data_IF_085151321147
#
_entry.id   IF_085151321147
#
_cell.length_a   1.000
_cell.length_b   1.000
_cell.length_c   1.000
_cell.angle_alpha   90.00
_cell.angle_beta   90.00
_cell.angle_gamma   90.00
#
_symmetry.space_group_name_H-M   'P 1'
#
loop_
_entity.id
_entity.type
_entity.pdbx_description
1 polymer ?
#
# COMPACT_ATOMS: atom_id res chain seq x y z
N UNK A 1 -13.96 -16.81 -19.93
CA UNK A 1 -13.44 -17.40 -21.77
C UNK A 1 -11.75 -16.31 -21.65
N UNK A 2 -11.27 -16.50 -21.76
CA UNK A 2 -9.32 -16.02 -22.02
C UNK A 2 -9.65 -16.13 -23.38
N UNK A 3 -9.01 -14.39 -23.66
CA UNK A 3 -9.28 -13.75 -25.06
C UNK A 3 -7.74 -13.53 -25.45
N UNK A 4 -7.57 -14.46 -26.62
CA UNK A 4 -6.05 -14.51 -27.19
C UNK A 4 -5.87 -12.90 -27.99
N UNK A 5 -4.92 -12.78 -27.93
CA UNK A 5 -4.30 -11.46 -28.01
C UNK A 5 -2.87 -12.05 -29.22
N UNK A 6 -3.04 -12.06 -30.81
CA UNK A 6 -1.89 -12.31 -31.69
C UNK A 6 -1.20 -11.10 -32.12
N UNK A 7 -0.21 -11.02 -31.60
CA UNK A 7 1.05 -9.54 -31.96
C UNK A 7 1.70 -9.81 -33.00
N UNK A 8 1.89 -10.90 -33.71
CA UNK A 8 2.61 -11.08 -35.23
C UNK A 8 2.14 -10.18 -36.21
N UNK A 9 2.77 -9.73 -36.87
CA UNK A 9 3.25 -8.57 -38.07
C UNK A 9 2.15 -7.03 -36.99
N UNK A 10 2.36 -7.17 -35.80
CA UNK A 10 2.01 -5.63 -35.16
C UNK A 10 3.53 -4.84 -35.53
N UNK A 11 3.73 -4.18 -36.51
CA UNK A 11 5.15 -2.59 -36.16
C UNK A 11 4.74 -1.52 -35.35
N UNK A 12 5.69 -1.24 -34.89
CA UNK A 12 5.47 0.34 -34.28
C UNK A 12 5.36 -0.25 -32.62
N UNK A 13 4.16 0.57 -31.72
CA UNK A 13 3.99 0.44 -30.46
C UNK A 13 3.18 -0.50 -30.26
N UNK A 14 3.65 -1.56 -29.62
CA UNK A 14 3.07 -2.87 -29.45
C UNK A 14 1.97 -2.16 -27.99
N UNK A 15 2.71 -1.22 -27.02
CA UNK A 15 2.16 -1.19 -25.98
C UNK A 15 0.57 -0.71 -26.27
N UNK A 16 0.52 0.17 -27.52
CA UNK A 16 -0.52 0.74 -27.89
C UNK A 16 -2.71 -0.75 -27.88
N UNK A 17 -1.46 -1.78 -28.50
CA UNK A 17 -2.07 -2.59 -28.66
C UNK A 17 -2.97 -3.82 -27.41
N UNK A 18 -2.28 -3.23 -26.55
CA UNK A 18 -2.33 -4.08 -25.19
C UNK A 18 -3.73 -3.84 -24.24
N UNK A 19 -4.90 -4.27 -23.92
CA UNK A 19 -5.92 -3.47 -23.51
C UNK A 19 -5.98 -3.48 -21.96
N UNK A 20 -6.45 -2.22 -21.78
CA UNK A 20 -6.14 -1.61 -20.69
C UNK A 20 -7.50 -1.11 -20.08
N UNK A 21 -7.74 -1.76 -19.02
CA UNK A 21 -9.43 -1.05 -18.56
C UNK A 21 -8.83 0.34 -18.34
N UNK A 22 -10.16 0.94 -19.21
CA UNK A 22 -10.75 2.50 -18.69
C UNK A 22 -10.74 2.69 -17.30
N UNK A 23 -9.86 3.41 -16.86
CA UNK A 23 -10.09 4.10 -15.15
C UNK A 23 -11.26 4.45 -14.46
N UNK A 24 -11.95 4.08 -13.54
CA UNK A 24 -13.25 4.57 -13.17
C UNK A 24 -13.66 5.56 -13.44
N UNK A 25 -14.63 6.32 -14.11
CA UNK A 25 -15.21 7.51 -14.21
C UNK A 25 -14.99 8.55 -13.14
N UNK A 26 -15.72 9.40 -12.84
CA UNK A 26 -16.07 10.65 -11.96
C UNK A 26 -16.77 9.89 -10.77
N UNK A 27 -17.78 9.03 -10.85
CA UNK A 27 -18.37 8.65 -9.54
C UNK A 27 -17.77 8.22 -8.23
N UNK A 28 -16.78 7.25 -8.10
CA UNK A 28 -15.94 7.18 -7.31
C UNK A 28 -14.72 8.00 -7.01
N UNK A 29 -14.60 9.06 -7.63
CA UNK A 29 -13.60 10.08 -7.51
C UNK A 29 -13.93 11.40 -6.56
N UNK A 30 -15.93 11.43 -6.68
CA UNK A 30 -16.51 12.31 -6.59
C UNK A 30 -17.09 11.35 -4.76
N UNK A 31 -17.01 10.64 -4.88
CA UNK A 31 -17.38 10.19 -3.29
C UNK A 31 -15.95 9.44 -2.59
N UNK A 32 -14.81 9.86 -3.20
CA UNK A 32 -13.49 9.66 -2.32
C UNK A 32 -13.52 10.87 -1.67
N UNK A 33 -13.39 12.10 -2.92
CA UNK A 33 -13.63 13.29 -2.25
C UNK A 33 -13.78 13.84 -1.32
N UNK A 34 -15.26 13.26 -1.19
CA UNK A 34 -16.59 13.81 0.18
C UNK A 34 -16.12 13.17 1.31
N UNK A 35 -15.59 12.03 1.02
CA UNK A 35 -14.86 10.85 2.78
C UNK A 35 -13.74 11.85 3.15
N UNK A 36 -12.57 12.27 2.32
CA UNK A 36 -11.57 13.10 2.35
C UNK A 36 -11.99 14.28 3.35
N UNK A 37 -12.87 14.99 2.40
CA UNK A 37 -13.40 16.26 3.08
C UNK A 37 -14.16 16.11 4.42
N UNK A 38 -15.17 15.31 4.54
CA UNK A 38 -15.71 14.91 5.61
C UNK A 38 -14.33 14.49 7.11
N UNK A 39 -13.05 13.33 6.59
CA UNK A 39 -12.43 13.14 7.60
C UNK A 39 -11.38 14.14 7.90
N UNK A 40 -11.33 15.21 6.96
CA UNK A 40 -10.38 16.12 7.48
C UNK A 40 -11.16 17.27 8.25
N UNK A 41 -12.76 17.62 8.23
CA UNK A 41 -13.48 18.37 9.13
C UNK A 41 -13.53 17.75 10.15
N UNK A 42 -13.97 16.21 10.11
CA UNK A 42 -14.87 15.46 11.73
C UNK A 42 -13.84 14.35 12.59
N UNK A 43 -12.74 14.19 11.73
CA UNK A 43 -11.78 13.48 11.99
C UNK A 43 -12.37 12.16 12.19
N UNK A 44 -12.09 11.75 13.91
CA UNK A 44 -12.79 10.13 14.37
C UNK A 44 -14.31 10.21 13.95
N UNK A 45 -15.28 11.28 14.35
CA UNK A 45 -17.00 10.87 13.96
C UNK A 45 -17.01 10.59 12.56
N UNK A 46 -16.52 11.03 11.73
CA UNK A 46 -16.32 10.74 9.96
C UNK A 46 -16.03 9.22 10.06
N UNK A 47 -14.88 8.76 10.38
CA UNK A 47 -14.49 7.25 10.10
C UNK A 47 -15.62 6.40 11.23
N UNK A 48 -16.01 6.69 12.17
CA UNK A 48 -16.71 5.64 13.11
C UNK A 48 -18.28 5.88 12.20
N UNK A 49 -18.65 6.60 11.88
CA UNK A 49 -19.94 6.70 11.27
C UNK A 49 -19.54 6.21 9.52
N UNK A 50 -18.42 6.30 8.82
CA UNK A 50 -18.39 5.40 7.65
C UNK A 50 -18.54 4.14 8.12
N UNK A 51 -17.31 3.80 8.99
CA UNK A 51 -17.22 2.23 9.49
C UNK A 51 -18.68 1.49 9.47
N UNK A 52 -19.79 1.96 10.50
CA UNK A 52 -20.96 1.81 10.52
C UNK A 52 -21.70 1.83 8.89
N UNK A 53 -21.92 2.24 8.32
CA UNK A 53 -22.29 2.26 6.73
C UNK A 53 -21.73 1.33 6.16
N UNK A 54 -20.39 1.66 5.79
CA UNK A 54 -20.15 0.77 4.87
C UNK A 54 -19.61 -0.78 5.33
N UNK A 55 -19.17 -0.98 6.69
CA UNK A 55 -18.93 -2.26 7.18
C UNK A 55 -20.25 -2.54 8.08
N UNK A 56 -21.43 -2.19 8.30
CA UNK A 56 -21.95 -2.48 9.29
C UNK A 56 -21.92 -2.22 10.82
N UNK A 57 -20.93 -1.79 11.24
CA UNK A 57 -20.12 -2.22 12.37
C UNK A 57 -20.32 -0.84 13.30
N UNK A 58 -20.81 -0.95 14.80
CA UNK A 58 -20.37 0.46 15.81
C UNK A 58 -19.25 -0.28 16.57
N UNK A 59 -18.19 0.54 16.15
CA UNK A 59 -16.95 0.49 16.73
C UNK A 59 -16.84 1.76 18.24
N UNK A 60 -16.32 1.58 19.10
CA UNK A 60 -15.95 2.44 20.15
C UNK A 60 -14.85 3.25 20.07
N UNK A 61 -13.53 2.25 19.32
CA UNK A 61 -12.03 2.88 19.25
C UNK A 61 -11.81 2.80 17.01
N UNK A 62 -10.74 3.36 16.77
CA UNK A 62 -10.33 3.32 15.67
C UNK A 62 -9.21 2.42 16.01
N UNK A 63 -8.67 2.29 17.34
CA UNK A 63 -6.88 1.97 17.62
C UNK A 63 -7.67 0.72 18.05
N UNK A 64 -7.49 -0.68 17.34
CA UNK A 64 -6.95 -2.14 18.06
C UNK A 64 -6.96 -2.10 19.28
N UNK A 65 -7.12 -2.60 20.29
CA UNK A 65 -6.57 -2.69 21.58
C UNK A 65 -5.47 -3.74 21.72
N UNK A 66 -4.38 -3.61 22.34
CA UNK A 66 -3.10 -4.28 22.51
C UNK A 66 -3.41 -5.65 23.02
N UNK A 67 -4.20 -5.58 23.72
CA UNK A 67 -4.84 -6.78 24.24
C UNK A 67 -5.71 -8.22 23.04
N UNK A 68 -6.13 -7.68 22.22
CA UNK A 68 -6.35 -8.08 20.97
C UNK A 68 -5.96 -9.05 19.89
N UNK A 69 -4.86 -7.59 19.64
CA UNK A 69 -3.61 -8.01 19.21
C UNK A 69 -2.67 -9.22 19.65
N UNK A 70 -2.31 -9.22 20.85
CA UNK A 70 -1.81 -10.48 21.44
C UNK A 70 -2.64 -11.53 21.43
N UNK A 71 -3.81 -11.75 21.44
CA UNK A 71 -5.05 -12.70 22.06
C UNK A 71 -4.92 -13.19 20.10
N UNK A 72 -4.52 -12.19 19.11
CA UNK A 72 -4.93 -12.93 17.84
C UNK A 72 -3.90 -13.54 17.25
N UNK A 73 -2.27 -12.97 18.28
CA UNK A 73 -1.74 -14.01 17.94
C UNK A 73 -1.41 -15.17 18.28
N UNK A 74 -1.75 -15.42 19.75
CA UNK A 74 -2.11 -16.96 20.18
C UNK A 74 -2.71 -17.42 19.68
N UNK A 75 -3.69 -17.10 18.78
CA UNK A 75 -4.46 -18.11 17.74
C UNK A 75 -3.64 -18.75 16.45
N UNK A 76 -2.80 -18.13 16.04
CA UNK A 76 -2.07 -17.68 15.11
C UNK A 76 -1.45 -19.60 15.18
N UNK A 77 -1.82 -20.66 14.21
CA UNK A 77 -1.18 -21.79 14.39
C UNK A 77 0.65 -21.81 14.10
N UNK A 78 1.35 -22.44 14.56
CA UNK A 78 2.72 -22.15 14.60
C UNK A 78 3.63 -22.31 13.22
N UNK A 79 2.94 -23.02 12.41
CA UNK A 79 3.46 -23.41 11.14
C UNK A 79 3.19 -21.93 10.41
N UNK A 80 2.17 -20.95 10.40
CA UNK A 80 1.56 -19.74 9.74
C UNK A 80 2.59 -18.78 10.21
N UNK A 81 2.62 -18.93 11.52
CA UNK A 81 3.91 -18.15 12.07
C UNK A 81 5.23 -18.42 12.00
N UNK A 82 5.74 -19.43 11.55
CA UNK A 82 7.15 -19.69 11.08
C UNK A 82 7.33 -19.40 9.62
N UNK A 83 6.30 -19.51 9.02
CA UNK A 83 6.04 -19.41 6.92
C UNK A 83 6.44 -17.69 7.08
N UNK A 84 5.48 -16.95 8.26
CA UNK A 84 5.34 -15.74 8.03
C UNK A 84 6.70 -15.07 8.52
N UNK A 85 7.43 -15.53 9.53
CA UNK A 85 8.60 -15.46 9.90
C UNK A 85 9.83 -15.52 8.98
N UNK A 86 10.23 -16.47 8.58
CA UNK A 86 10.56 -16.85 7.17
C UNK A 86 10.70 -15.77 5.92
N UNK A 87 9.34 -15.51 5.62
CA UNK A 87 9.21 -14.60 4.57
C UNK A 87 9.38 -12.99 4.92
N UNK A 88 8.75 -12.32 6.41
CA UNK A 88 9.38 -11.02 6.93
C UNK A 88 11.44 -11.11 6.88
N UNK A 89 11.80 -12.12 7.18
CA UNK A 89 13.45 -12.15 7.33
C UNK A 89 13.51 -11.97 5.84
N UNK A 90 13.40 -12.94 4.85
CA UNK A 90 13.75 -12.66 3.89
C UNK A 90 13.56 -11.14 2.91
N UNK A 91 12.44 -10.89 3.26
CA UNK A 91 12.09 -9.29 2.93
C UNK A 91 13.27 -8.04 3.42
N UNK A 92 13.76 -8.39 4.64
CA UNK A 92 14.06 -7.27 5.28
C UNK A 92 15.35 -7.57 4.54
N UNK A 93 15.86 -8.65 4.29
CA UNK A 93 17.29 -9.08 4.06
C UNK A 93 17.83 -8.52 2.68
N UNK A 94 16.26 -8.51 1.71
CA UNK A 94 16.72 -8.22 0.09
C UNK A 94 16.73 -6.79 1.11
N UNK A 95 15.63 -5.92 1.42
CA UNK A 95 15.33 -4.69 1.67
C UNK A 95 16.84 -3.78 1.74
N UNK A 96 17.39 -4.30 2.68
CA UNK A 96 18.57 -4.02 3.07
C UNK A 96 19.90 -3.95 2.33
N UNK A 97 20.05 -4.62 1.39
CA UNK A 97 20.71 -4.58 0.36
C UNK A 97 20.53 -3.45 -0.50
N UNK A 98 19.52 -2.84 -0.52
CA UNK A 98 18.70 -1.42 -1.13
C UNK A 98 18.93 0.17 -0.34
N UNK A 99 19.49 -0.29 0.91
CA UNK A 99 19.88 1.03 1.65
C UNK A 99 21.14 1.53 1.17
N UNK A 100 21.08 2.77 0.70
CA UNK A 100 21.88 3.61 -0.01
C UNK A 100 22.52 4.79 1.09
N UNK A 101 23.67 4.30 1.08
CA UNK A 101 24.93 4.77 2.03
C UNK A 101 24.86 6.20 1.97
N UNK A 102 25.75 7.32 2.22
CA UNK A 102 26.07 8.56 2.31
C UNK A 102 26.75 8.70 1.13
N UNK A 103 27.03 9.33 0.06
CA UNK A 103 27.94 9.49 -1.30
C UNK A 103 28.49 11.11 -1.30
N UNK A 104 29.28 11.48 -1.39
CA UNK A 104 30.49 12.17 -1.35
C UNK A 104 31.41 12.62 -2.87
N UNK A 105 31.14 13.99 -3.52
CA UNK A 105 31.64 13.91 -4.53
C UNK A 105 32.60 15.94 -4.36
N UNK A 106 34.26 15.37 -4.70
CA UNK A 106 34.79 17.02 -4.60
C UNK A 106 35.50 16.91 -6.15
N UNK A 107 35.21 18.49 -6.38
CA UNK A 107 35.68 18.86 -7.79
C UNK A 107 36.32 20.67 -7.65
N UNK A 108 36.46 20.47 -6.65
CA UNK A 108 36.99 21.97 -6.11
C UNK A 108 36.04 23.06 -4.99
N UNK A 109 34.67 21.96 -5.28
CA UNK A 109 33.72 22.57 -4.22
C UNK A 109 33.01 21.05 -3.82
N UNK A 110 32.57 21.06 -2.87
CA UNK A 110 31.67 19.49 -1.41
C UNK A 110 30.32 19.54 -2.15
N UNK A 111 30.11 17.66 -2.42
CA UNK A 111 28.64 17.46 -2.66
C UNK A 111 28.47 16.35 -2.03
N UNK A 112 27.40 16.35 -1.16
CA UNK A 112 27.24 15.15 -0.66
C UNK A 112 25.55 15.03 -0.18
N UNK A 113 25.63 13.56 -0.54
CA UNK A 113 24.17 12.94 -0.83
C UNK A 113 23.94 11.98 0.40
N UNK A 114 22.70 12.06 1.34
CA UNK A 114 22.27 10.89 2.70
C UNK A 114 21.16 10.71 2.30
N UNK A 115 20.70 10.01 3.16
CA UNK A 115 18.95 9.79 2.88
C UNK A 115 18.69 10.08 4.51
N UNK A 116 17.40 10.12 4.76
CA UNK A 116 16.52 10.99 5.65
C UNK A 116 15.27 9.92 6.00
N UNK A 117 14.96 9.13 7.00
CA UNK A 117 13.69 8.39 7.06
C UNK A 117 12.37 9.53 7.12
N UNK A 118 11.28 9.06 6.21
CA UNK A 118 10.35 9.81 6.68
C UNK A 118 9.41 9.93 8.04
#
# INVERSE_FOLDING_TARGET
MLNRLDLRGVDGDIVAHLPRPEVAGEGPVAAVRSILSAVKSEGDVALLRFTKEFDGIECDSVRVPHAEVEAALGRVPAEVREALHTAAQRIDAFHRTQLHGETSYDDGGSIRSYSVPV
#
